data_IF_848840042938
#
_entry.id   IF_848840042938
#
_cell.length_a   1.000
_cell.length_b   1.000
_cell.length_c   1.000
_cell.angle_alpha   90.00
_cell.angle_beta   90.00
_cell.angle_gamma   90.00
#
_symmetry.space_group_name_H-M   'P 1'
#
loop_
_entity.id
_entity.type
_entity.pdbx_description
1 polymer ?
#
# COMPACT_ATOMS: atom_id res chain seq x y z
N UNK A 1 6.05 -7.59 -0.59
CA UNK A 1 5.16 -7.44 0.35
C UNK A 1 4.60 -8.84 1.22
N UNK A 2 4.03 -8.33 2.27
CA UNK A 2 3.64 -9.70 3.04
C UNK A 2 2.27 -8.85 3.79
N UNK A 3 1.01 -9.55 3.87
CA UNK A 3 0.11 -8.94 4.97
C UNK A 3 -0.05 -10.07 6.31
N UNK A 4 -0.20 -9.82 7.01
CA UNK A 4 -0.42 -10.11 8.16
C UNK A 4 -1.42 -9.91 8.83
N UNK A 5 -2.02 -10.83 9.13
CA UNK A 5 -4.07 -10.56 9.82
C UNK A 5 -3.80 -10.99 10.97
N UNK A 6 -3.70 -10.44 11.93
CA UNK A 6 -4.06 -11.23 13.48
C UNK A 6 -5.05 -11.45 13.67
N UNK A 7 -4.88 -12.81 14.58
CA UNK A 7 -6.10 -13.59 15.21
C UNK A 7 -6.74 -12.73 16.73
N UNK A 8 -6.59 -11.44 16.70
CA UNK A 8 -7.57 -10.46 17.49
C UNK A 8 -8.96 -10.71 16.81
N UNK A 9 -9.99 -9.97 17.69
CA UNK A 9 -11.27 -9.56 17.45
C UNK A 9 -11.24 -8.59 16.22
N UNK A 10 -10.27 -8.06 16.15
CA UNK A 10 -10.75 -7.04 14.90
C UNK A 10 -9.46 -7.10 13.87
N UNK A 11 -8.96 -8.15 13.97
CA UNK A 11 -8.38 -9.19 12.48
C UNK A 11 -7.35 -8.02 12.04
N UNK A 12 -6.80 -7.41 12.67
CA UNK A 12 -6.06 -6.40 12.38
C UNK A 12 -4.97 -6.91 11.29
N UNK A 13 -4.46 -5.34 10.86
CA UNK A 13 -3.99 -5.79 9.71
C UNK A 13 -2.50 -4.96 9.59
N UNK A 14 -1.24 -6.15 9.30
CA UNK A 14 0.12 -5.45 9.21
C UNK A 14 0.31 -5.50 7.48
N UNK A 15 0.56 -4.66 7.11
CA UNK A 15 1.34 -4.67 5.76
C UNK A 15 2.53 -3.93 5.50
N UNK A 16 3.84 -4.86 5.53
CA UNK A 16 5.26 -4.99 5.09
C UNK A 16 5.85 -5.02 4.05
N UNK A 17 6.00 -3.45 3.59
CA UNK A 17 6.67 -3.35 2.12
C UNK A 17 5.42 -3.59 0.48
N UNK A 18 5.53 -3.06 -0.27
CA UNK A 18 4.84 -3.17 -1.95
C UNK A 18 5.76 -3.15 -2.90
N UNK A 19 5.62 -3.78 -3.63
CA UNK A 19 5.82 -4.44 -5.04
C UNK A 19 5.35 -4.43 -6.08
N UNK A 20 4.18 -3.95 -6.49
CA UNK A 20 3.14 -3.64 -7.07
C UNK A 20 3.88 -3.38 -8.95
N UNK A 21 3.54 -4.20 -9.87
CA UNK A 21 4.44 -3.63 -10.95
C UNK A 21 3.38 -2.98 -11.91
N UNK A 22 3.56 -2.37 -12.61
CA UNK A 22 2.32 -1.80 -13.42
C UNK A 22 1.72 -2.67 -14.61
N UNK A 23 2.49 -3.78 -15.08
CA UNK A 23 2.10 -4.99 -15.80
C UNK A 23 0.97 -5.62 -14.88
N UNK A 24 0.90 -5.71 -14.01
CA UNK A 24 -0.03 -6.20 -12.88
C UNK A 24 -1.23 -5.49 -12.63
N UNK A 25 -1.25 -4.71 -13.28
CA UNK A 25 -2.87 -3.19 -13.33
C UNK A 25 -3.11 -3.65 -14.73
N UNK A 26 -2.53 -4.57 -15.86
CA UNK A 26 -3.24 -4.99 -16.99
C UNK A 26 -4.07 -6.13 -16.95
N UNK A 27 -5.64 -5.56 -17.25
CA UNK A 27 -6.84 -6.82 -16.86
C UNK A 27 -6.51 -7.82 -18.13
N UNK A 28 -5.97 -7.23 -19.39
CA UNK A 28 -5.32 -8.00 -20.14
C UNK A 28 -3.95 -8.75 -20.55
N UNK A 29 -3.37 -8.62 -19.42
CA UNK A 29 -1.72 -8.53 -19.35
C UNK A 29 -2.09 -10.31 -18.70
N UNK A 30 -1.05 -10.66 -18.87
CA UNK A 30 -0.19 -12.24 -17.78
C UNK A 30 -0.28 -12.33 -16.56
N UNK A 31 0.36 -10.74 -16.28
CA UNK A 31 0.59 -10.86 -14.84
C UNK A 31 -0.27 -10.99 -13.79
N UNK A 32 -0.29 -11.71 -12.52
CA UNK A 32 -1.19 -11.56 -11.47
C UNK A 32 -1.39 -10.21 -11.23
N UNK A 33 -2.74 -9.85 -11.36
CA UNK A 33 -3.38 -8.59 -10.10
C UNK A 33 -3.29 -8.91 -8.66
N UNK A 34 -2.06 -8.66 -8.31
CA UNK A 34 -1.60 -8.72 -6.59
C UNK A 34 -2.29 -7.29 -5.79
N UNK A 35 -3.57 -6.88 -6.78
CA UNK A 35 -3.46 -5.18 -6.06
C UNK A 35 -5.18 -5.45 -5.99
N UNK A 36 -5.65 -6.41 -6.64
CA UNK A 36 -6.85 -6.92 -6.37
C UNK A 36 -6.67 -8.00 -4.91
N UNK A 37 -5.88 -9.17 -5.57
CA UNK A 37 -5.74 -10.26 -4.08
C UNK A 37 -5.48 -9.07 -2.88
N UNK A 38 -5.12 -8.41 -2.84
CA UNK A 38 -4.79 -7.50 -1.66
C UNK A 38 -5.79 -6.79 -0.82
N UNK A 39 -6.75 -6.37 -2.30
CA UNK A 39 -7.74 -5.48 -1.61
C UNK A 39 -8.93 -7.13 -1.47
N UNK A 40 -9.09 -8.09 -2.06
CA UNK A 40 -10.03 -8.62 -1.16
C UNK A 40 -10.01 -9.16 0.06
N UNK A 41 -8.92 -9.06 1.08
CA UNK A 41 -8.22 -9.23 1.50
C UNK A 41 -8.33 -8.04 3.21
N UNK A 42 -8.63 -6.88 2.88
CA UNK A 42 -8.96 -5.29 3.21
C UNK A 42 -9.85 -5.87 4.36
N UNK A 43 -9.83 -4.71 4.93
CA UNK A 43 -11.51 -4.20 6.17
C UNK A 43 -12.30 -3.16 4.96
N UNK A 44 -12.63 -2.94 5.36
CA UNK A 44 -12.97 -1.29 4.61
C UNK A 44 -14.12 -0.20 5.97
N UNK A 45 -13.51 0.96 5.70
CA UNK A 45 -14.15 1.53 6.99
C UNK A 45 -15.49 2.51 6.98
N UNK A 46 -15.55 3.20 7.73
CA UNK A 46 -16.86 3.46 7.41
C UNK A 46 -17.81 4.43 6.25
N UNK A 47 -16.24 4.66 5.04
CA UNK A 47 -16.86 5.49 4.20
C UNK A 47 -16.48 4.56 3.13
N UNK A 48 -16.39 3.18 3.46
CA UNK A 48 -16.02 2.50 2.42
C UNK A 48 -14.77 2.61 1.79
N UNK A 49 -13.63 2.89 2.53
CA UNK A 49 -12.37 3.01 2.05
C UNK A 49 -11.72 1.87 2.54
N UNK A 50 -11.01 0.78 1.57
CA UNK A 50 -9.87 -0.21 1.70
C UNK A 50 -8.99 0.36 2.93
N UNK A 51 -8.40 -0.52 4.12
CA UNK A 51 -7.42 -0.21 4.75
C UNK A 51 -6.44 -0.99 5.09
N UNK A 52 -5.31 -0.78 6.07
CA UNK A 52 -4.41 -1.17 6.49
C UNK A 52 -4.04 -0.46 7.18
N UNK A 53 -4.04 -1.07 8.94
CA UNK A 53 -4.02 -0.45 9.93
C UNK A 53 -2.80 -0.31 10.51
N UNK A 54 -1.53 -0.97 10.12
CA UNK A 54 -0.65 -0.59 9.94
C UNK A 54 -0.03 -1.05 8.55
N UNK A 55 1.27 -0.11 8.11
CA UNK A 55 1.58 -0.20 7.26
C UNK A 55 3.56 0.05 7.74
N UNK A 56 4.08 -0.70 7.34
CA UNK A 56 5.41 -1.17 7.37
C UNK A 56 6.78 -0.70 6.02
N UNK A 57 7.15 0.55 6.08
CA UNK A 57 8.14 0.17 5.25
C UNK A 57 9.99 -0.10 5.38
N UNK A 58 10.33 -1.46 5.22
CA UNK A 58 11.27 -1.48 5.47
C UNK A 58 12.57 -0.99 5.14
N UNK A 59 12.82 -0.37 3.61
CA UNK A 59 13.30 0.49 2.54
C UNK A 59 12.80 0.95 1.67
N UNK A 60 13.29 2.10 1.23
CA UNK A 60 12.83 3.02 -0.11
C UNK A 60 13.84 2.38 -1.23
N UNK A 61 14.03 1.45 -1.62
CA UNK A 61 14.18 0.14 -2.64
C UNK A 61 13.48 -0.01 -3.57
N UNK A 62 13.61 0.20 -4.52
CA UNK A 62 12.44 -0.21 -5.59
C UNK A 62 11.18 -1.14 -5.26
N UNK A 63 12.19 -2.36 -4.88
CA UNK A 63 11.39 -3.79 -4.87
C UNK A 63 10.75 -3.63 -3.49
N UNK A 64 11.20 -2.27 -2.58
CA UNK A 64 10.32 -2.60 -1.55
C UNK A 64 9.06 -1.35 -1.30
N UNK A 65 9.17 -0.49 -2.15
CA UNK A 65 8.21 0.43 -2.44
C UNK A 65 7.46 0.72 -3.80
N UNK A 66 7.60 -0.25 -4.97
CA UNK A 66 6.88 -0.19 -5.88
C UNK A 66 5.53 -0.20 -6.03
N UNK A 67 4.59 0.64 -6.55
CA UNK A 67 3.48 0.99 -6.61
C UNK A 67 2.83 1.36 -5.33
N UNK A 68 3.85 1.83 -4.42
CA UNK A 68 2.71 2.55 -3.15
C UNK A 68 2.02 4.17 -3.52
N UNK A 69 2.38 4.95 -4.25
CA UNK A 69 1.92 6.11 -4.38
C UNK A 69 0.80 5.91 -5.68
N UNK A 70 0.99 4.76 -6.17
CA UNK A 70 -0.58 4.38 -7.45
C UNK A 70 -1.47 3.91 -6.75
N UNK A 71 -1.26 2.86 -5.27
CA UNK A 71 -1.81 2.19 -5.02
C UNK A 71 -2.73 2.53 -3.60
N UNK A 72 -1.99 3.18 -2.91
CA UNK A 72 -2.16 3.91 -1.48
C UNK A 72 -2.58 5.75 -1.64
N UNK A 73 -3.06 5.73 -0.67
CA UNK A 73 -3.43 7.33 -0.49
C UNK A 73 -2.16 7.70 0.52
N UNK A 74 -1.55 8.31 0.39
CA UNK A 74 -0.39 9.46 1.08
C UNK A 74 -0.74 10.55 1.59
N UNK A 75 -2.11 11.37 1.46
CA UNK A 75 -2.14 12.79 2.06
C UNK A 75 -2.83 12.59 2.95
N UNK A 76 -3.40 13.91 3.54
CA UNK A 76 -4.53 14.31 4.47
C UNK A 76 -5.94 13.61 4.26
N UNK A 77 -6.05 12.56 5.23
CA UNK A 77 -7.76 11.59 5.03
C UNK A 77 -8.27 12.66 4.46
N UNK A 78 -8.59 13.59 5.26
CA UNK A 78 -9.81 14.87 4.83
C UNK A 78 -10.00 15.34 3.40
N UNK A 79 -9.00 14.72 2.85
CA UNK A 79 -8.68 15.40 1.47
C UNK A 79 -9.00 13.83 0.42
N UNK A 80 -9.31 13.06 1.18
CA UNK A 80 -9.42 11.19 0.70
C UNK A 80 -10.53 11.80 -1.04
N UNK A 81 -9.89 11.37 -2.28
CA UNK A 81 -10.32 11.96 -3.35
C UNK A 81 -11.39 11.14 -3.62
N UNK A 82 -11.50 9.66 -3.29
CA UNK A 82 -11.99 8.70 -4.07
C UNK A 82 -13.25 8.12 -3.23
N UNK A 83 -13.72 8.74 -2.36
CA UNK A 83 -14.98 8.44 -1.81
C UNK A 83 -16.27 7.55 -2.73
N UNK A 84 -16.46 8.58 -3.67
CA UNK A 84 -16.93 8.06 -4.53
C UNK A 84 -16.81 7.68 -5.77
N UNK A 85 -15.61 6.46 -5.75
CA UNK A 85 -15.03 5.81 -7.02
C UNK A 85 -15.73 4.12 -6.50
N UNK A 86 -15.44 3.46 -7.69
CA UNK A 86 -15.76 1.79 -7.43
C UNK A 86 -14.74 1.99 -6.35
N UNK A 87 -14.85 0.49 -5.90
CA UNK A 87 -13.58 -0.19 -5.19
C UNK A 87 -12.16 0.03 -5.29
N UNK A 88 -12.32 -0.82 -6.95
CA UNK A 88 -10.91 -1.17 -7.70
C UNK A 88 -10.39 -0.22 -7.64
N UNK A 89 -11.34 1.02 -7.64
CA UNK A 89 -10.20 2.20 -8.00
C UNK A 89 -9.97 2.99 -7.14
N UNK A 90 -10.59 2.72 -5.72
CA UNK A 90 -10.25 2.93 -4.53
C UNK A 90 -8.96 3.29 -4.00
N UNK A 91 -8.11 4.09 -3.48
CA UNK A 91 -6.47 4.19 -2.99
C UNK A 91 -6.75 3.09 -1.36
N UNK A 92 -5.72 2.76 -1.26
CA UNK A 92 -5.58 2.03 0.18
C UNK A 92 -5.53 2.70 1.07
N UNK A 93 -5.86 2.83 1.95
CA UNK A 93 -5.98 4.06 3.32
C UNK A 93 -4.91 3.64 3.83
N UNK A 94 -3.93 4.47 4.85
CA UNK A 94 -2.92 3.67 5.64
C UNK A 94 -3.49 4.27 6.95
N UNK A 95 -3.70 3.98 7.92
CA UNK A 95 -3.84 4.61 9.32
C UNK A 95 -2.72 4.86 10.04
N UNK A 96 -1.84 3.68 10.11
CA UNK A 96 -0.47 4.18 10.64
C UNK A 96 0.66 3.42 9.95
N UNK A 97 1.61 4.36 9.57
CA UNK A 97 2.61 4.31 9.21
C UNK A 97 4.28 3.67 9.95
N UNK A 98 4.50 3.16 9.68
CA UNK A 98 5.96 2.50 9.99
C UNK A 98 6.82 2.71 9.67
N UNK A 99 8.15 2.75 9.89
CA UNK A 99 9.29 2.71 8.64
C UNK A 99 10.84 2.79 9.48
N UNK A 100 11.39 1.73 8.69
CA UNK A 100 13.00 1.87 9.62
C UNK A 100 13.85 3.42 9.37
N UNK A 101 14.68 3.61 10.01
CA UNK A 101 15.39 4.84 10.27
C UNK A 101 16.25 5.22 8.97
N UNK A 102 16.29 4.26 7.48
CA UNK A 102 16.86 4.03 6.67
C UNK A 102 16.55 5.25 5.24
N UNK A 103 14.65 4.90 5.78
CA UNK A 103 13.66 6.09 4.47
C UNK A 103 14.38 7.67 5.07
N UNK A 104 15.18 7.55 6.31
CA UNK A 104 15.78 9.54 6.14
C UNK A 104 16.75 9.08 5.87
N UNK A 105 17.67 8.76 5.39
CA UNK A 105 18.98 8.73 4.77
C UNK A 105 18.94 9.34 3.32
N UNK A 106 20.14 9.90 3.28
CA UNK A 106 19.88 10.95 2.08
C UNK A 106 20.60 9.73 0.68
N UNK A 107 19.58 9.78 -0.74
CA UNK A 107 20.13 9.14 -2.01
C UNK A 107 21.66 9.89 -2.31
N UNK A 108 22.30 8.51 -2.71
CA UNK A 108 23.66 9.09 -2.88
C UNK A 108 23.96 8.48 -4.63
N UNK A 109 24.83 8.82 -5.07
CA UNK A 109 25.62 8.26 -6.13
C UNK A 109 25.61 6.81 -6.38
N UNK A 110 25.76 6.35 -5.07
CA UNK A 110 25.83 5.03 -5.02
C UNK A 110 24.94 3.60 -4.69
N UNK A 111 23.71 4.67 -3.59
CA UNK A 111 22.83 4.54 -3.45
C UNK A 111 21.72 5.28 -3.86
N UNK A 112 20.89 5.09 -5.01
CA UNK A 112 19.84 5.16 -5.65
C UNK A 112 19.00 4.77 -4.91
N UNK A 113 17.53 5.91 -4.10
CA UNK A 113 16.57 5.55 -3.71
C UNK A 113 15.63 5.82 -4.54
N UNK A 114 14.53 5.22 -4.41
CA UNK A 114 13.07 4.91 -4.86
C UNK A 114 12.11 7.28 -4.91
N UNK A 115 11.76 7.01 -5.81
CA UNK A 115 10.81 8.71 -5.56
C UNK A 115 9.92 8.37 -4.57
#
# INVERSE_FOLDING_TARGET
MTLIKFGDLDATTLLIDVNIRQDADDPDGEARDVAKDLRERLKKDENGRPYVDAFLLSHPDQDHCRGLKRHFYLGPLDKYPDDKKDDKDKKIVIREMWSSPIVFRRASKTHTLSD
#
